data_IF_162498926251
#
_entry.id   IF_162498926251
#
_cell.length_a   1.000
_cell.length_b   1.000
_cell.length_c   1.000
_cell.angle_alpha   90.00
_cell.angle_beta   90.00
_cell.angle_gamma   90.00
#
_symmetry.space_group_name_H-M   'P 1'
#
loop_
_entity.id
_entity.type
_entity.pdbx_description
1 polymer ?
#
# COMPACT_ATOMS: atom_id res chain seq x y z
N UNK A 1 17.38 18.19 4.72
CA UNK A 1 16.52 18.98 4.02
C UNK A 1 15.23 17.83 3.79
N UNK A 2 14.32 18.13 4.08
CA UNK A 2 13.26 17.69 3.89
C UNK A 2 12.82 18.40 1.96
N UNK A 3 12.53 17.95 1.41
CA UNK A 3 11.85 18.15 0.54
C UNK A 3 9.95 18.85 0.75
N UNK A 4 9.79 19.82 0.52
CA UNK A 4 8.61 20.12 0.86
C UNK A 4 7.66 19.40 0.07
N UNK A 5 7.71 17.86 0.22
CA UNK A 5 6.52 17.25 0.28
C UNK A 5 5.67 17.12 0.74
N UNK A 6 4.26 16.74 0.07
CA UNK A 6 2.65 16.77 0.85
C UNK A 6 3.16 15.79 2.14
N UNK A 7 1.79 16.34 3.01
CA UNK A 7 2.05 15.33 4.39
C UNK A 7 1.09 14.05 3.87
N UNK A 8 1.24 13.16 4.52
CA UNK A 8 0.60 11.96 4.60
C UNK A 8 -0.48 12.09 4.24
N UNK A 9 -1.27 13.19 5.77
CA UNK A 9 -2.14 13.46 5.73
C UNK A 9 -3.40 14.36 4.29
N UNK A 10 -2.51 15.26 3.42
CA UNK A 10 -2.61 15.43 2.68
C UNK A 10 -2.94 14.90 1.50
N UNK A 11 -2.38 13.39 1.37
CA UNK A 11 -2.49 12.44 0.46
C UNK A 11 -3.95 11.18 0.77
N UNK A 12 -3.95 10.90 1.99
CA UNK A 12 -5.04 10.74 2.72
C UNK A 12 -6.21 11.10 2.49
N UNK A 13 -6.25 12.79 2.76
CA UNK A 13 -7.31 13.80 2.69
C UNK A 13 -7.56 13.69 1.27
N UNK A 14 -7.34 13.54 0.30
CA UNK A 14 -7.28 13.41 -1.13
C UNK A 14 -8.23 12.20 -1.62
N UNK A 15 -8.04 11.28 -0.57
CA UNK A 15 -8.43 9.86 -0.80
C UNK A 15 -7.57 8.73 -2.05
N UNK A 16 -6.06 9.33 -1.59
CA UNK A 16 -5.32 8.42 -2.68
C UNK A 16 -5.28 6.86 -2.08
N UNK A 17 -4.81 5.82 -2.97
CA UNK A 17 -3.79 4.91 -2.40
C UNK A 17 -2.65 4.95 -1.55
N UNK A 18 -2.42 4.76 -0.63
CA UNK A 18 -1.22 5.07 0.30
C UNK A 18 -0.95 3.75 1.12
N UNK A 19 -0.99 2.29 0.82
CA UNK A 19 -0.30 1.35 1.19
C UNK A 19 -0.63 0.09 0.70
N UNK A 20 0.70 -0.55 0.58
CA UNK A 20 0.92 -2.13 0.23
C UNK A 20 0.69 -2.44 0.66
N UNK A 21 -0.01 -3.95 0.99
CA UNK A 21 -0.06 -5.12 2.18
C UNK A 21 0.25 -6.04 1.04
N UNK A 22 1.63 -6.83 1.74
CA UNK A 22 1.83 -8.52 0.99
C UNK A 22 1.12 -9.57 1.91
N UNK A 23 0.88 -10.51 1.06
CA UNK A 23 0.90 -11.83 1.57
C UNK A 23 1.39 -12.74 1.51
N UNK A 24 1.76 -13.62 1.95
CA UNK A 24 2.01 -15.27 1.87
C UNK A 24 0.95 -16.27 1.65
N UNK A 25 0.50 -16.82 0.75
CA UNK A 25 -0.46 -17.97 0.72
C UNK A 25 0.70 -19.12 1.51
N UNK A 26 0.06 -19.89 3.02
CA UNK A 26 0.54 -20.88 2.91
C UNK A 26 0.16 -22.05 2.59
N UNK A 27 0.67 -23.36 2.39
CA UNK A 27 0.22 -24.81 2.28
C UNK A 27 -1.20 -25.22 2.20
N UNK A 28 -1.52 -24.15 3.35
CA UNK A 28 -3.18 -24.10 4.31
C UNK A 28 -4.06 -23.75 3.69
N UNK A 29 -3.96 -22.67 2.75
CA UNK A 29 -4.86 -21.71 2.29
C UNK A 29 -4.52 -20.67 3.08
N UNK A 30 -4.13 -20.23 4.19
CA UNK A 30 -4.10 -19.29 4.74
C UNK A 30 -3.28 -18.16 4.00
N UNK A 31 -3.78 -17.21 4.33
CA UNK A 31 -2.62 -15.84 3.88
C UNK A 31 -2.88 -14.97 4.61
N UNK A 32 -1.43 -15.28 5.13
CA UNK A 32 -0.46 -14.60 6.14
C UNK A 32 -0.03 -13.15 5.49
N UNK A 33 -0.10 -12.21 6.46
CA UNK A 33 0.51 -10.87 6.04
C UNK A 33 2.09 -10.78 6.51
N UNK A 34 2.33 -10.57 5.50
CA UNK A 34 4.30 -10.66 5.98
C UNK A 34 5.05 -9.31 5.55
N UNK A 35 4.28 -8.27 4.53
CA UNK A 35 4.65 -6.87 4.90
C UNK A 35 3.36 -6.05 4.94
N UNK A 36 3.95 -4.54 5.66
CA UNK A 36 3.14 -3.45 5.36
C UNK A 36 3.78 -2.51 4.78
N UNK A 37 3.59 -1.57 3.78
CA UNK A 37 4.33 -0.35 3.15
C UNK A 37 3.48 0.60 3.10
N UNK A 38 3.33 1.60 3.84
CA UNK A 38 3.31 2.50 3.70
C UNK A 38 4.12 3.89 3.26
N UNK A 39 3.94 3.89 1.44
CA UNK A 39 5.40 5.11 0.97
C UNK A 39 4.84 6.40 1.58
N UNK A 40 6.01 7.60 1.40
CA UNK A 40 5.68 9.28 1.87
C UNK A 40 4.42 9.40 0.39
N UNK A 41 3.71 10.54 0.62
CA UNK A 41 2.55 11.37 0.04
C UNK A 41 2.34 11.14 -1.52
N UNK A 42 2.06 9.65 -1.98
CA UNK A 42 1.44 9.50 -3.32
C UNK A 42 0.15 9.79 -3.71
N UNK A 43 0.24 10.79 -5.00
CA UNK A 43 -0.59 10.60 -5.92
C UNK A 43 -1.65 10.02 -6.00
N UNK A 44 -1.05 9.01 -6.46
CA UNK A 44 -2.13 7.36 -7.16
C UNK A 44 -1.34 5.92 -6.66
N UNK A 45 -2.19 5.38 -6.99
CA UNK A 45 -1.88 3.77 -7.07
C UNK A 45 -0.38 3.22 -7.40
N UNK A 46 -0.17 4.00 -8.63
CA UNK A 46 0.75 4.00 -9.72
C UNK A 46 2.02 4.32 -9.17
N UNK A 47 2.22 5.60 -8.49
CA UNK A 47 3.04 5.92 -7.78
C UNK A 47 3.63 5.07 -6.54
N UNK A 48 2.49 4.30 -5.76
CA UNK A 48 2.66 4.12 -4.45
C UNK A 48 3.05 2.04 -4.96
N UNK A 49 2.74 2.21 -6.31
CA UNK A 49 3.34 0.46 -6.66
C UNK A 49 4.73 0.80 -7.38
N UNK A 50 5.28 2.10 -8.02
CA UNK A 50 6.69 2.67 -8.11
C UNK A 50 7.43 2.74 -6.95
N UNK A 51 7.27 3.50 -5.96
CA UNK A 51 7.41 3.60 -5.14
C UNK A 51 7.65 2.19 -4.25
N UNK A 52 7.14 0.93 -3.91
CA UNK A 52 7.21 -0.27 -3.13
C UNK A 52 8.00 -0.77 -4.46
N UNK A 53 8.36 -0.79 -5.79
CA UNK A 53 9.17 -1.49 -6.85
C UNK A 53 10.74 -0.91 -6.49
N UNK A 54 10.95 0.54 -6.38
CA UNK A 54 12.04 1.11 -6.01
C UNK A 54 12.61 0.47 -4.69
N UNK A 55 11.68 0.32 -3.47
CA UNK A 55 12.41 -0.05 -2.23
C UNK A 55 12.42 -1.63 -2.31
N UNK A 56 12.08 -2.31 -2.80
CA UNK A 56 11.63 -3.79 -2.33
C UNK A 56 11.65 -4.64 -3.53
N UNK A 57 11.79 -3.95 -4.83
CA UNK A 57 11.36 -5.08 -6.05
C UNK A 57 10.64 -5.58 -6.80
N UNK A 58 10.14 -6.66 -7.64
CA UNK A 58 9.53 -6.94 -7.94
C UNK A 58 8.96 -7.91 -6.99
N UNK A 59 7.26 -8.87 -6.75
CA UNK A 59 6.55 -9.53 -5.77
C UNK A 59 6.87 -10.81 -6.46
N UNK A 60 7.66 -11.71 -5.93
CA UNK A 60 7.30 -13.60 -6.01
C UNK A 60 6.38 -14.16 -6.12
N UNK A 61 6.14 -14.93 -6.74
CA UNK A 61 4.92 -15.43 -7.86
C UNK A 61 4.40 -16.43 -6.39
N UNK A 62 4.72 -16.84 -5.28
CA UNK A 62 4.06 -17.20 -3.73
C UNK A 62 3.32 -15.92 -3.00
N UNK A 63 3.94 -14.72 -3.46
CA UNK A 63 2.98 -13.48 -2.52
C UNK A 63 1.92 -13.33 -3.68
N UNK A 64 0.97 -12.52 -3.24
CA UNK A 64 -0.56 -11.60 -3.43
C UNK A 64 -0.20 -10.02 -2.84
N UNK A 65 -0.70 -8.78 -3.35
CA UNK A 65 -0.28 -8.09 -2.99
C UNK A 65 -1.65 -7.19 -2.82
N UNK A 66 -2.15 -6.30 -2.00
CA UNK A 66 -3.37 -5.58 -1.70
C UNK A 66 -2.90 -4.06 -1.83
N UNK A 67 -3.72 -3.21 -2.46
CA UNK A 67 -3.51 -2.20 -2.77
C UNK A 67 -4.37 -1.34 -1.77
N UNK A 68 -4.31 -0.42 -0.64
CA UNK A 68 -5.39 0.13 0.53
C UNK A 68 -5.60 1.54 -0.07
N UNK A 69 -6.91 2.12 0.63
CA UNK A 69 -6.62 3.45 0.56
C UNK A 69 -7.50 3.67 1.99
N UNK A 70 -6.79 4.86 3.17
CA UNK A 70 -7.47 4.70 3.58
C UNK A 70 -8.14 6.15 3.84
N UNK A 71 -9.38 6.03 4.95
CA UNK A 71 -10.13 7.43 5.03
C UNK A 71 -8.97 8.40 5.83
N UNK A 72 -9.79 9.86 5.51
CA UNK A 72 -9.25 10.52 6.51
C UNK A 72 -10.23 10.56 7.46
N UNK A 73 -9.87 10.60 8.79
CA UNK A 73 -10.79 11.17 9.98
C UNK A 73 -11.34 10.39 10.76
N UNK A 74 -10.70 9.34 11.00
CA UNK A 74 -10.97 8.91 12.84
C UNK A 74 -9.65 8.65 13.61
N UNK A 75 -9.92 10.06 14.82
CA UNK A 75 -9.69 10.03 16.05
C UNK A 75 -9.06 8.79 16.47
N UNK A 76 -9.60 7.76 16.73
CA UNK A 76 -9.74 6.43 16.91
C UNK A 76 -9.24 5.52 16.43
N UNK A 77 -8.56 5.50 14.88
CA UNK A 77 -7.58 4.51 14.12
C UNK A 77 -7.93 4.41 12.42
N UNK A 78 -6.90 3.93 12.18
CA UNK A 78 -6.85 3.65 10.55
C UNK A 78 -7.82 3.20 10.02
N UNK A 79 -8.92 3.85 8.98
CA UNK A 79 -9.89 2.81 8.46
C UNK A 79 -9.81 2.90 6.82
N UNK A 80 -9.83 1.47 6.76
CA UNK A 80 -9.47 1.64 5.11
C UNK A 80 -10.87 1.27 4.23
N UNK A 81 -10.81 2.32 3.57
CA UNK A 81 -11.99 2.40 2.62
C UNK A 81 -11.67 1.94 1.36
N UNK A 82 -10.94 1.22 0.64
CA UNK A 82 -11.14 0.57 -0.24
C UNK A 82 -9.77 -0.35 -0.57
N UNK A 83 -9.79 -1.35 -1.07
CA UNK A 83 -8.90 -2.70 -1.62
C UNK A 83 -9.02 -2.67 -2.64
N UNK A 84 -7.90 -3.33 -3.81
CA UNK A 84 -7.82 -3.59 -4.76
C UNK A 84 -6.62 -4.47 -4.81
N UNK A 85 -6.69 -5.72 -5.52
CA UNK A 85 -5.06 -6.38 -5.95
C UNK A 85 -4.52 -5.71 -7.39
N UNK A 86 -2.98 -6.00 -6.49
CA UNK A 86 -2.30 -5.08 -6.75
C UNK A 86 -1.02 -6.09 -7.57
N UNK A 87 -1.38 -7.59 -7.34
CA UNK A 87 -0.74 -8.90 -7.12
C UNK A 87 0.65 -8.58 -8.81
N UNK A 88 -0.60 -8.66 -9.77
CA UNK A 88 0.24 -9.09 -11.47
C UNK A 88 0.94 -7.38 -11.41
N UNK A 89 0.95 -6.37 -10.77
CA UNK A 89 1.38 -4.95 -11.06
C UNK A 89 2.66 -4.57 -10.59
N UNK A 90 3.04 -5.81 -9.06
CA UNK A 90 4.01 -5.87 -8.53
C UNK A 90 4.98 -7.02 -9.10
N UNK A 91 4.73 -7.86 -9.96
CA UNK A 91 5.53 -8.74 -10.96
C UNK A 91 6.22 -8.48 -11.64
#
# INVERSE_FOLDING_TARGET
>A
MVQEGRSVAQAIAAGNYHQITVYRTTESGTRRIVRHYDPPACESLDEVIECYRGQFGTLGEEFIAEGSRIAAGSTRGRFIEDVCDVTERLR
#
